data_IF_222699835861
#
_entry.id   IF_222699835861
#
_cell.length_a   1.000
_cell.length_b   1.000
_cell.length_c   1.000
_cell.angle_alpha   90.00
_cell.angle_beta   90.00
_cell.angle_gamma   90.00
#
_symmetry.space_group_name_H-M   'P 1'
#
loop_
_entity.id
_entity.type
_entity.pdbx_description
1 polymer ?
#
# COMPACT_ATOMS: atom_id res chain seq x y z
N UNK A 1 12.76 -38.64 -9.78
CA UNK A 1 13.46 -37.50 -10.44
C UNK A 1 12.16 -36.78 -10.18
N UNK A 2 12.27 -35.40 -9.48
CA UNK A 2 11.21 -34.47 -8.91
C UNK A 2 10.53 -34.11 -10.33
N UNK A 3 9.61 -34.29 -10.36
CA UNK A 3 8.51 -33.27 -11.62
C UNK A 3 7.65 -32.33 -10.52
N UNK A 4 7.56 -30.85 -11.69
CA UNK A 4 7.21 -29.86 -11.00
C UNK A 4 5.93 -29.35 -12.20
N UNK A 5 4.64 -28.96 -11.79
CA UNK A 5 3.70 -28.58 -12.72
C UNK A 5 4.47 -27.14 -12.91
N UNK A 6 3.82 -27.08 -14.62
CA UNK A 6 4.12 -25.45 -15.07
C UNK A 6 3.02 -24.52 -14.15
N UNK A 7 3.38 -23.75 -14.04
CA UNK A 7 2.41 -22.48 -13.17
C UNK A 7 1.44 -21.92 -13.92
N UNK A 8 1.88 -21.90 -15.78
CA UNK A 8 0.59 -21.56 -16.62
C UNK A 8 -0.08 -22.48 -17.34
N UNK A 9 0.55 -23.74 -17.30
CA UNK A 9 0.18 -24.86 -18.43
C UNK A 9 -0.66 -25.93 -17.39
N UNK A 10 -0.07 -25.75 -16.17
CA UNK A 10 -0.22 -27.02 -15.27
C UNK A 10 0.31 -28.14 -15.73
N UNK A 11 1.19 -28.41 -16.76
CA UNK A 11 1.84 -29.37 -17.33
C UNK A 11 2.74 -29.99 -16.91
N UNK A 12 3.05 -31.04 -16.24
CA UNK A 12 4.54 -32.11 -15.54
C UNK A 12 5.72 -31.36 -16.86
N UNK A 13 7.20 -31.08 -15.94
CA UNK A 13 7.60 -30.62 -16.40
C UNK A 13 9.22 -31.16 -15.44
N UNK A 14 10.02 -31.24 -15.77
CA UNK A 14 11.21 -31.63 -15.25
C UNK A 14 11.92 -30.58 -14.55
N UNK A 15 12.34 -30.39 -13.58
CA UNK A 15 13.04 -29.13 -12.49
C UNK A 15 14.29 -28.66 -13.47
N UNK A 16 14.68 -29.51 -14.03
CA UNK A 16 15.89 -28.72 -15.09
C UNK A 16 15.29 -28.39 -16.05
N UNK A 17 14.40 -28.38 -16.62
CA UNK A 17 13.87 -27.74 -18.05
C UNK A 17 13.90 -26.23 -17.77
N UNK A 18 14.82 -25.60 -19.14
CA UNK A 18 14.94 -24.46 -19.19
C UNK A 18 13.68 -23.83 -19.43
N UNK A 19 12.75 -24.67 -20.73
CA UNK A 19 11.29 -23.63 -20.60
C UNK A 19 10.72 -24.88 -20.97
N UNK A 20 9.09 -24.63 -20.51
CA UNK A 20 8.01 -25.68 -20.62
C UNK A 20 7.88 -26.20 -22.12
N UNK A 21 7.75 -27.31 -22.73
CA UNK A 21 7.70 -27.83 -23.71
C UNK A 21 6.06 -27.45 -24.28
N UNK A 22 5.45 -27.21 -23.10
CA UNK A 22 3.86 -26.78 -23.65
C UNK A 22 3.95 -25.82 -24.33
N UNK A 23 3.93 -24.68 -22.96
CA UNK A 23 3.60 -23.35 -23.30
C UNK A 23 4.40 -22.35 -23.57
N UNK A 24 6.15 -22.88 -23.45
CA UNK A 24 7.13 -22.39 -24.38
C UNK A 24 7.56 -20.99 -23.48
N UNK A 25 7.39 -21.35 -22.14
CA UNK A 25 7.57 -20.40 -20.83
C UNK A 25 9.40 -20.96 -20.78
N UNK A 26 9.83 -19.87 -20.16
CA UNK A 26 11.32 -20.13 -19.68
C UNK A 26 10.80 -20.24 -18.13
N UNK A 27 11.06 -21.30 -17.25
CA UNK A 27 10.86 -21.78 -16.40
C UNK A 27 11.79 -21.32 -15.07
N UNK A 28 13.16 -21.17 -15.75
CA UNK A 28 14.34 -20.83 -15.30
C UNK A 28 14.81 -19.30 -14.83
N UNK A 29 13.49 -18.55 -15.00
CA UNK A 29 13.64 -17.19 -14.78
C UNK A 29 13.84 -16.78 -13.53
N UNK A 30 15.48 -16.08 -12.99
CA UNK A 30 15.54 -16.01 -11.18
C UNK A 30 14.43 -14.68 -11.27
N UNK A 31 13.65 -14.88 -10.24
CA UNK A 31 12.45 -14.28 -9.75
C UNK A 31 13.33 -13.24 -9.13
N UNK A 32 13.27 -11.90 -9.79
CA UNK A 32 13.95 -10.76 -9.20
C UNK A 32 12.64 -10.22 -8.36
N UNK A 33 13.63 -10.66 -7.06
CA UNK A 33 12.29 -10.17 -5.89
C UNK A 33 12.41 -8.76 -5.58
N UNK A 34 11.53 -8.02 -6.70
CA UNK A 34 10.76 -7.37 -6.79
C UNK A 34 10.37 -6.35 -5.21
N UNK A 35 11.45 -5.45 -4.48
CA UNK A 35 11.60 -4.95 -3.32
C UNK A 35 10.50 -3.67 -3.64
N UNK A 36 9.26 -4.11 -2.79
CA UNK A 36 8.42 -2.51 -3.17
C UNK A 36 8.95 -1.97 -1.93
N UNK A 37 8.72 -0.46 -2.38
CA UNK A 37 9.28 0.35 -1.37
C UNK A 37 8.05 0.84 -0.90
N UNK A 38 7.46 0.73 0.01
CA UNK A 38 6.49 0.90 0.49
C UNK A 38 6.79 2.57 1.06
N UNK A 39 5.83 3.54 0.26
CA UNK A 39 6.76 5.00 0.75
C UNK A 39 5.81 5.42 2.05
N UNK A 40 6.15 6.24 3.20
CA UNK A 40 5.38 6.50 4.56
C UNK A 40 4.41 7.20 4.09
N UNK A 41 3.34 7.09 4.66
CA UNK A 41 2.23 7.96 4.48
C UNK A 41 2.03 9.19 5.68
N UNK A 42 2.10 10.16 5.12
CA UNK A 42 2.54 11.18 5.73
C UNK A 42 1.01 12.17 6.37
N UNK A 43 0.47 11.66 7.24
CA UNK A 43 -0.23 12.14 7.81
C UNK A 43 0.16 13.02 8.54
N UNK A 44 0.39 14.33 8.34
CA UNK A 44 1.14 15.36 9.08
C UNK A 44 -0.38 16.24 8.99
N UNK A 45 -1.30 16.41 9.62
CA UNK A 45 -2.45 17.04 9.43
C UNK A 45 -1.63 18.54 10.25
N UNK A 46 -1.37 19.37 9.88
CA UNK A 46 -0.17 20.51 10.38
C UNK A 46 -1.07 21.12 11.55
N UNK A 47 0.25 21.28 12.42
CA UNK A 47 -0.25 21.77 13.98
C UNK A 47 -0.87 23.07 14.17
N UNK A 48 -0.74 23.90 13.07
CA UNK A 48 -1.26 25.33 12.74
C UNK A 48 -2.66 25.03 12.15
N UNK A 49 -3.09 23.76 11.85
CA UNK A 49 -4.45 24.30 11.30
C UNK A 49 -5.33 23.91 12.68
N UNK A 50 -5.23 22.85 13.42
CA UNK A 50 -5.24 22.85 14.79
C UNK A 50 -5.58 23.77 15.93
N UNK A 51 -4.50 24.66 15.83
CA UNK A 51 -4.52 25.73 16.38
C UNK A 51 -5.55 27.15 16.27
N UNK A 52 -5.28 27.03 14.44
CA UNK A 52 -6.79 28.19 14.28
C UNK A 52 -8.03 27.70 14.63
N UNK A 53 -8.87 26.38 14.27
CA UNK A 53 -9.83 25.90 14.65
C UNK A 53 -10.56 26.27 16.22
N UNK A 54 -9.30 25.52 17.22
CA UNK A 54 -9.36 25.87 18.94
C UNK A 54 -10.06 27.62 18.97
N UNK A 55 -9.06 28.23 18.25
CA UNK A 55 -8.55 29.73 18.72
C UNK A 55 -10.27 30.24 17.91
N UNK A 56 -11.02 29.92 16.83
CA UNK A 56 -11.79 29.76 16.25
C UNK A 56 -13.26 30.02 17.09
N UNK A 57 -12.94 28.40 17.44
CA UNK A 57 -14.13 27.98 18.29
C UNK A 57 -14.42 28.43 19.62
N UNK A 58 -13.41 28.51 20.31
CA UNK A 58 -13.21 29.72 21.71
C UNK A 58 -13.87 31.23 21.62
N UNK A 59 -13.35 31.56 20.61
CA UNK A 59 -13.96 32.69 20.03
C UNK A 59 -15.42 33.08 20.04
N UNK A 60 -15.97 32.35 18.99
CA UNK A 60 -17.37 31.67 18.55
C UNK A 60 -18.33 31.68 20.11
N UNK A 61 -17.87 30.63 20.81
CA UNK A 61 -18.62 30.27 22.53
C UNK A 61 -18.17 31.20 23.38
N UNK A 62 -17.58 31.66 23.39
CA UNK A 62 -17.42 33.33 23.93
C UNK A 62 -18.44 34.63 24.02
N UNK A 63 -18.43 35.00 22.13
CA UNK A 63 -19.10 36.03 21.84
C UNK A 63 -20.79 35.19 22.59
N UNK A 64 -21.04 33.76 21.86
CA UNK A 64 -22.24 33.33 22.01
C UNK A 64 -22.56 33.56 23.47
N UNK A 65 -21.65 33.29 24.64
CA UNK A 65 -21.82 33.32 25.90
C UNK A 65 -22.24 34.58 26.96
N UNK A 66 -21.26 35.39 25.73
CA UNK A 66 -21.66 36.76 25.78
C UNK A 66 -23.18 37.68 25.50
N UNK A 67 -23.73 37.34 24.85
CA UNK A 67 -25.03 37.44 24.19
C UNK A 67 -26.22 36.79 24.67
N UNK A 68 -26.16 35.44 25.42
CA UNK A 68 -26.97 34.88 26.43
C UNK A 68 -26.99 35.77 28.05
N UNK A 69 -25.86 35.84 28.26
CA UNK A 69 -25.39 36.64 29.35
C UNK A 69 -26.27 38.03 29.51
N UNK A 70 -26.45 38.47 28.38
CA UNK A 70 -27.05 40.52 28.64
C UNK A 70 -28.48 40.24 28.66
#
# INVERSE_FOLDING_TARGET
MPLVLCPDCSHELSTAAIACPNCGLPVNAPVVARNVVVAPREDSFPPWGIALIALGGILVLLVAFLIFRQ
#
